data_IF_806028937845
#
_entry.id   IF_806028937845
#
_cell.length_a   1.000
_cell.length_b   1.000
_cell.length_c   1.000
_cell.angle_alpha   90.00
_cell.angle_beta   90.00
_cell.angle_gamma   90.00
#
_symmetry.space_group_name_H-M   'P 1'
#
loop_
_entity.id
_entity.type
_entity.pdbx_description
1 polymer ?
#
# COMPACT_ATOMS: atom_id res chain seq x y z
N UNK A 1 -18.92 -17.58 14.16
CA UNK A 1 -18.71 -17.05 12.70
C UNK A 1 -18.32 -18.83 12.27
N UNK A 2 -18.33 -19.94 12.66
CA UNK A 2 -18.63 -21.48 12.85
C UNK A 2 -19.49 -22.01 11.48
N UNK A 3 -21.03 -21.50 12.21
CA UNK A 3 -22.48 -21.67 10.97
C UNK A 3 -21.93 -21.05 9.64
N UNK A 4 -21.11 -19.97 9.54
CA UNK A 4 -21.27 -19.25 8.12
C UNK A 4 -19.79 -19.80 7.12
N UNK A 5 -19.00 -20.34 7.94
CA UNK A 5 -17.89 -21.10 7.29
C UNK A 5 -18.24 -22.41 6.92
N UNK A 6 -19.22 -23.22 7.52
CA UNK A 6 -20.01 -24.14 7.16
C UNK A 6 -20.81 -24.05 5.74
N UNK A 7 -21.33 -23.01 6.05
CA UNK A 7 -22.50 -22.28 5.15
C UNK A 7 -22.13 -22.43 3.29
N UNK A 8 -20.83 -21.36 3.68
CA UNK A 8 -20.26 -21.37 2.76
C UNK A 8 -19.31 -22.57 2.28
N UNK A 9 -18.54 -23.66 3.13
CA UNK A 9 -18.09 -25.14 2.73
C UNK A 9 -16.79 -25.19 2.69
N UNK A 10 -16.19 -23.44 3.79
CA UNK A 10 -15.12 -22.81 3.82
C UNK A 10 -14.14 -23.79 4.64
N UNK A 11 -14.41 -24.92 5.18
CA UNK A 11 -14.02 -25.35 6.36
C UNK A 11 -13.13 -26.50 6.39
N UNK A 12 -12.28 -26.64 4.61
CA UNK A 12 -11.26 -27.24 4.44
C UNK A 12 -10.35 -26.77 3.36
N UNK A 13 -10.81 -25.20 3.34
CA UNK A 13 -9.81 -24.54 2.44
C UNK A 13 -8.89 -23.97 2.91
N UNK A 14 -7.62 -23.53 2.51
CA UNK A 14 -6.32 -22.93 2.77
C UNK A 14 -7.12 -21.36 3.68
N UNK A 15 -6.31 -21.30 5.36
CA UNK A 15 -6.96 -19.78 5.64
C UNK A 15 -5.66 -19.38 5.30
N UNK A 16 -5.73 -17.69 4.75
CA UNK A 16 -4.69 -16.43 4.26
C UNK A 16 -5.59 -15.35 5.14
N UNK A 17 -4.47 -14.32 5.52
CA UNK A 17 -4.75 -13.28 6.22
C UNK A 17 -4.24 -12.11 4.93
N UNK A 18 -4.81 -10.62 5.18
CA UNK A 18 -4.25 -9.34 4.46
C UNK A 18 -4.76 -8.46 5.41
N UNK A 19 -4.14 -7.97 6.00
CA UNK A 19 -4.03 -6.70 7.15
C UNK A 19 -3.13 -5.68 6.77
N UNK A 20 -4.33 -3.96 6.58
CA UNK A 20 -3.40 -3.11 6.21
C UNK A 20 -3.46 -1.87 6.93
N UNK A 21 -2.52 -1.54 7.65
CA UNK A 21 -2.08 -0.86 8.66
C UNK A 21 -2.34 -1.23 9.88
N UNK A 22 -3.39 -0.80 10.68
CA UNK A 22 -4.66 -1.20 12.05
C UNK A 22 -4.78 -3.01 11.65
N UNK A 23 -5.15 -2.89 10.85
CA UNK A 23 -5.75 -4.51 10.27
C UNK A 23 -4.14 -5.12 10.14
N UNK A 24 -2.92 -4.69 9.71
CA UNK A 24 -1.72 -5.54 9.94
C UNK A 24 -1.14 -6.09 11.15
N UNK A 25 -1.64 -4.76 11.68
CA UNK A 25 -1.08 -5.59 13.40
C UNK A 25 -2.05 -6.04 13.86
N UNK A 26 -3.38 -6.02 13.41
CA UNK A 26 -4.20 -7.37 14.21
C UNK A 26 -3.91 -8.62 13.64
N UNK A 27 -3.71 -8.39 12.02
CA UNK A 27 -3.05 -9.85 11.32
C UNK A 27 -2.12 -9.95 12.20
N UNK A 28 -1.10 -9.87 12.50
CA UNK A 28 0.23 -10.57 12.90
C UNK A 28 0.22 -10.72 14.40
N UNK A 29 -1.30 -10.60 15.56
CA UNK A 29 -1.22 -10.65 16.12
C UNK A 29 -1.85 -12.42 16.39
N UNK A 30 -3.14 -12.01 15.74
CA UNK A 30 -4.27 -12.99 15.49
C UNK A 30 -3.54 -14.53 14.99
N UNK A 31 -2.52 -14.14 13.98
CA UNK A 31 -1.74 -15.26 13.58
C UNK A 31 -0.72 -16.01 14.17
N UNK A 32 -0.70 -15.60 15.11
CA UNK A 32 0.07 -16.43 16.60
C UNK A 32 -0.87 -17.53 17.53
N UNK A 33 -2.39 -17.03 17.08
CA UNK A 33 -3.35 -18.45 18.04
C UNK A 33 -3.56 -18.66 16.98
N UNK A 34 -4.23 -18.41 15.33
CA UNK A 34 -5.00 -18.83 14.47
C UNK A 34 -3.79 -19.68 13.31
N UNK A 35 -4.01 -20.94 12.76
CA UNK A 35 -3.25 -20.88 11.51
C UNK A 35 -3.62 -20.80 10.28
N UNK A 36 -2.97 -19.61 9.70
CA UNK A 36 -2.41 -19.43 8.46
C UNK A 36 -1.81 -20.18 7.64
N UNK A 37 -2.28 -20.46 6.08
CA UNK A 37 -1.39 -20.83 5.30
C UNK A 37 -0.14 -19.93 5.44
N UNK A 38 -0.40 -18.24 4.82
CA UNK A 38 0.29 -17.24 4.86
C UNK A 38 -0.59 -16.22 5.31
N UNK A 39 0.61 -15.52 5.64
CA UNK A 39 -0.27 -13.58 5.94
C UNK A 39 0.70 -12.37 5.34
N UNK A 40 0.01 -10.93 5.12
CA UNK A 40 0.36 -10.24 4.22
C UNK A 40 0.24 -8.52 5.21
N UNK A 41 1.18 -8.38 5.46
CA UNK A 41 1.40 -6.97 6.10
C UNK A 41 1.39 -5.57 5.15
N UNK A 42 0.23 -5.46 5.06
CA UNK A 42 0.50 -4.21 4.21
C UNK A 42 0.89 -2.56 5.22
N UNK A 43 1.46 -1.69 4.69
CA UNK A 43 1.81 -0.72 5.45
C UNK A 43 1.78 -0.84 6.74
N UNK A 44 2.39 -1.84 7.09
CA UNK A 44 2.45 -2.32 8.81
C UNK A 44 3.51 -3.16 9.19
N UNK A 45 4.14 -2.66 9.82
CA UNK A 45 5.09 -3.59 10.67
C UNK A 45 5.14 -5.05 11.49
N UNK A 46 3.73 -4.85 11.89
CA UNK A 46 2.86 -6.01 13.25
C UNK A 46 3.39 -5.81 14.43
N UNK A 47 3.05 -6.78 15.30
CA UNK A 47 3.22 -6.29 16.89
C UNK A 47 4.42 -7.47 17.14
N UNK A 48 5.16 -8.06 16.84
CA UNK A 48 6.15 -9.30 16.86
C UNK A 48 6.92 -9.05 18.05
N UNK A 49 7.26 -7.54 19.04
CA UNK A 49 7.87 -7.89 19.95
C UNK A 49 6.59 -7.89 21.18
N UNK A 50 5.75 -8.16 21.17
CA UNK A 50 4.24 -7.80 21.87
C UNK A 50 4.26 -9.47 22.16
N UNK A 51 4.71 -10.48 21.85
CA UNK A 51 4.22 -11.84 21.78
C UNK A 51 5.45 -12.36 21.66
N UNK A 52 5.26 -13.67 22.00
CA UNK A 52 6.26 -15.33 22.12
C UNK A 52 5.79 -15.25 20.57
N UNK A 53 6.70 -14.96 19.89
CA UNK A 53 6.58 -16.16 18.34
C UNK A 53 6.44 -17.57 18.22
N UNK A 54 5.46 -18.35 17.75
CA UNK A 54 5.37 -19.78 17.62
C UNK A 54 6.22 -20.33 16.73
N UNK A 55 6.51 -21.19 17.19
CA UNK A 55 7.40 -22.20 16.32
C UNK A 55 6.79 -22.64 14.65
N UNK A 56 5.17 -22.54 15.02
CA UNK A 56 4.47 -22.56 13.61
C UNK A 56 3.88 -21.15 13.10
N UNK A 57 4.47 -20.43 13.21
CA UNK A 57 3.82 -18.99 12.95
C UNK A 57 3.71 -18.76 11.75
N UNK A 58 2.87 -18.71 10.90
CA UNK A 58 2.97 -18.61 9.32
C UNK A 58 4.13 -17.55 8.72
N UNK A 59 4.11 -18.07 6.76
CA UNK A 59 4.63 -17.53 6.37
C UNK A 59 4.33 -15.64 6.16
N UNK A 60 5.06 -15.09 6.26
CA UNK A 60 4.28 -13.72 6.33
C UNK A 60 5.22 -12.64 5.13
N UNK A 61 4.44 -12.12 4.55
CA UNK A 61 4.47 -10.92 3.29
C UNK A 61 4.74 -9.70 4.00
N UNK A 62 6.21 -8.49 3.88
CA UNK A 62 5.38 -7.41 4.35
C UNK A 62 5.32 -6.80 2.88
N UNK A 63 4.30 -5.43 2.65
CA UNK A 63 4.30 -4.76 1.73
C UNK A 63 4.22 -3.43 1.84
N UNK A 64 5.38 -2.53 1.80
CA UNK A 64 5.60 -1.40 2.18
C UNK A 64 6.38 -0.17 1.59
N UNK A 65 5.89 1.18 1.64
CA UNK A 65 6.86 1.88 0.90
C UNK A 65 7.99 2.46 1.58
N UNK A 66 9.55 1.79 1.13
CA UNK A 66 10.80 2.68 2.00
C UNK A 66 11.09 4.01 2.07
N UNK A 67 10.26 4.86 1.57
CA UNK A 67 9.95 6.39 1.98
C UNK A 67 9.47 6.28 3.74
N UNK A 68 8.57 5.06 3.71
CA UNK A 68 8.31 5.51 5.51
C UNK A 68 9.44 4.71 6.46
N UNK A 69 10.70 5.68 6.52
CA UNK A 69 11.49 4.92 6.78
C UNK A 69 11.37 4.56 8.10
N UNK A 70 10.53 5.10 9.11
CA UNK A 70 10.54 4.33 10.59
C UNK A 70 9.75 3.27 10.63
N UNK A 71 9.23 2.73 9.40
CA UNK A 71 8.55 1.23 9.52
C UNK A 71 9.22 0.51 8.47
N UNK A 72 9.89 0.75 7.35
CA UNK A 72 11.13 -0.04 7.07
C UNK A 72 11.51 -0.38 7.74
N UNK A 73 12.64 0.33 8.87
CA UNK A 73 13.52 0.07 9.70
C UNK A 73 12.65 -1.10 10.45
N UNK A 74 11.99 -1.11 10.73
CA UNK A 74 10.86 -2.32 12.19
C UNK A 74 10.71 -3.19 11.07
N UNK A 75 10.13 -3.01 10.17
CA UNK A 75 10.11 -4.32 8.95
C UNK A 75 11.81 -5.18 8.83
N UNK A 76 12.25 -4.22 8.72
CA UNK A 76 13.57 -5.02 8.18
C UNK A 76 14.34 -5.72 9.62
N UNK A 77 14.01 -5.33 11.06
CA UNK A 77 13.96 -5.58 11.99
C UNK A 77 13.61 -6.89 12.31
N UNK A 78 12.04 -7.51 11.61
CA UNK A 78 11.45 -8.36 12.44
C UNK A 78 11.14 -9.28 11.28
N UNK A 79 12.05 -8.70 10.03
CA UNK A 79 12.29 -9.76 9.01
C UNK A 79 13.67 -10.60 9.66
N UNK A 80 14.35 -10.20 10.49
CA UNK A 80 15.52 -10.50 10.93
C UNK A 80 14.91 -11.82 12.27
N UNK A 81 14.13 -11.57 13.02
CA UNK A 81 13.59 -11.76 13.98
C UNK A 81 12.77 -13.45 14.01
N UNK A 82 11.65 -13.20 12.61
CA UNK A 82 11.23 -13.96 11.98
C UNK A 82 11.90 -15.09 11.47
N UNK A 83 13.06 -14.65 10.36
CA UNK A 83 13.75 -15.64 9.56
C UNK A 83 14.72 -16.44 11.28
N UNK A 84 15.38 -16.01 11.95
CA UNK A 84 15.85 -16.92 13.56
C UNK A 84 14.73 -17.55 13.87
N UNK A 85 13.44 -17.66 13.86
CA UNK A 85 12.42 -18.51 14.53
C UNK A 85 12.18 -19.16 13.46
N UNK A 86 12.97 -19.25 12.08
CA UNK A 86 12.46 -20.35 11.10
C UNK A 86 11.11 -19.98 10.11
N UNK A 87 10.43 -18.99 10.35
CA UNK A 87 9.47 -18.58 9.36
C UNK A 87 10.11 -17.69 8.12
N UNK A 88 9.31 -17.99 7.30
CA UNK A 88 9.57 -18.01 5.72
C UNK A 88 8.79 -16.65 5.76
N UNK A 89 9.83 -15.55 5.00
CA UNK A 89 9.62 -13.94 5.45
C UNK A 89 10.59 -13.18 3.46
N UNK A 90 9.47 -12.70 2.64
CA UNK A 90 9.82 -11.83 1.88
C UNK A 90 9.02 -10.42 2.37
N UNK A 91 9.59 -9.83 1.74
CA UNK A 91 8.82 -7.93 1.18
C UNK A 91 8.80 -7.85 -0.01
N UNK A 92 8.11 -6.64 -0.25
CA UNK A 92 7.40 -5.61 -1.31
C UNK A 92 7.56 -4.26 -0.96
N UNK A 93 9.04 -3.98 -1.70
CA UNK A 93 8.61 -2.40 -1.53
C UNK A 93 8.17 -1.73 -3.24
N UNK A 94 7.09 -0.70 -2.16
CA UNK A 94 6.36 0.07 -3.22
C UNK A 94 7.01 1.74 -3.55
N UNK A 95 7.39 1.42 -4.16
CA UNK A 95 8.71 2.83 -4.44
C UNK A 95 7.24 3.48 -5.08
N UNK A 96 8.31 5.49 -5.10
CA UNK A 96 7.66 6.30 -5.74
C UNK A 96 7.31 6.51 -7.40
N UNK A 97 6.28 6.69 -8.03
CA UNK A 97 6.13 6.95 -9.08
C UNK A 97 6.37 8.10 -9.69
N UNK A 98 7.20 8.10 -11.06
CA UNK A 98 7.15 9.64 -11.51
C UNK A 98 6.11 9.86 -12.17
N UNK A 99 5.41 11.46 -12.06
CA UNK A 99 4.35 11.91 -12.61
C UNK A 99 4.68 12.10 -14.42
N UNK A 100 3.97 12.02 -14.96
CA UNK A 100 4.23 12.47 -16.44
C UNK A 100 2.78 13.16 -16.77
N UNK A 101 3.16 13.75 -17.92
CA UNK A 101 1.53 14.58 -18.39
C UNK A 101 0.35 13.43 -18.37
N UNK A 102 0.56 12.34 -18.91
CA UNK A 102 -0.40 11.25 -18.90
C UNK A 102 -0.96 10.50 -17.66
N UNK A 103 -0.06 10.19 -16.58
CA UNK A 103 -0.19 9.70 -15.79
C UNK A 103 -1.33 9.78 -14.77
N UNK A 104 -1.92 11.02 -14.92
CA UNK A 104 -3.52 11.07 -13.98
C UNK A 104 -4.69 10.29 -15.01
N UNK A 105 -4.62 11.01 -16.26
CA UNK A 105 -5.40 10.57 -17.19
C UNK A 105 -5.15 8.58 -17.53
N UNK A 106 -4.57 8.15 -17.08
CA UNK A 106 -4.14 6.63 -17.40
C UNK A 106 -4.66 6.61 -16.58
N UNK A 107 -4.77 6.60 -14.83
CA UNK A 107 -5.23 6.10 -13.80
C UNK A 107 -6.54 6.48 -13.44
N UNK A 108 -7.21 7.27 -13.63
CA UNK A 108 -8.46 7.73 -13.32
C UNK A 108 -9.90 8.09 -14.58
N UNK A 109 -10.71 7.39 -14.02
CA UNK A 109 -11.87 6.98 -14.95
C UNK A 109 -12.17 8.20 -15.61
N UNK A 110 -12.42 8.65 -16.70
CA UNK A 110 -13.11 10.07 -16.86
C UNK A 110 -12.59 11.31 -16.89
N UNK A 111 -11.18 11.14 -16.63
CA UNK A 111 -10.38 12.31 -16.65
C UNK A 111 -9.77 12.38 -18.00
N UNK A 112 -9.70 13.94 -18.41
CA UNK A 112 -9.37 14.37 -19.88
C UNK A 112 -8.10 14.22 -19.79
N UNK A 113 -7.15 14.06 -20.43
CA UNK A 113 -5.90 13.69 -21.36
C UNK A 113 -5.40 15.33 -21.51
N UNK A 114 -5.93 16.53 -21.69
CA UNK A 114 -5.59 17.76 -21.39
C UNK A 114 -5.51 18.41 -20.05
N UNK A 115 -6.29 17.72 -19.40
CA UNK A 115 -6.69 18.56 -17.93
C UNK A 115 -5.38 17.54 -17.27
N UNK A 116 -4.82 16.34 -17.25
CA UNK A 116 -4.04 15.75 -16.87
C UNK A 116 -2.83 16.38 -17.40
N UNK A 117 -2.15 16.71 -18.61
CA UNK A 117 -1.79 17.27 -19.11
C UNK A 117 -1.14 18.34 -18.22
N UNK A 118 -2.05 19.54 -18.76
CA UNK A 118 -2.10 20.82 -17.63
C UNK A 118 -2.16 20.54 -15.82
N UNK A 119 -2.59 19.62 -15.52
CA UNK A 119 -2.11 19.68 -13.93
C UNK A 119 -0.63 19.62 -14.16
N UNK A 120 -0.34 18.18 -14.68
CA UNK A 120 1.24 18.34 -14.51
C UNK A 120 1.90 19.22 -14.49
N UNK A 121 1.69 20.27 -15.86
CA UNK A 121 2.62 21.41 -16.13
C UNK A 121 2.59 22.02 -14.87
N UNK A 122 1.32 22.35 -14.43
CA UNK A 122 1.01 23.64 -13.05
C UNK A 122 2.03 22.88 -11.96
N UNK A 123 2.09 21.58 -11.73
CA UNK A 123 2.54 21.22 -10.52
C UNK A 123 4.10 21.06 -10.51
N UNK A 124 4.83 21.39 -12.09
CA UNK A 124 6.22 21.66 -11.96
C UNK A 124 6.52 22.81 -11.88
N UNK A 125 5.68 23.72 -12.28
CA UNK A 125 5.49 25.43 -12.32
C UNK A 125 5.30 25.91 -10.83
N UNK A 126 4.68 25.42 -10.01
CA UNK A 126 4.76 25.46 -8.75
C UNK A 126 5.87 24.29 -7.68
N UNK A 127 6.46 23.62 -8.68
CA UNK A 127 7.74 23.16 -7.59
C UNK A 127 7.09 21.81 -6.90
N UNK A 128 6.05 21.47 -6.95
CA UNK A 128 5.40 20.32 -5.89
C UNK A 128 6.35 18.91 -6.81
N UNK A 129 6.53 18.79 -7.79
CA UNK A 129 7.27 17.71 -8.61
C UNK A 129 8.48 17.69 -8.67
N UNK A 130 9.92 17.70 -8.84
CA UNK A 130 11.05 17.48 -9.08
C UNK A 130 11.34 17.46 -10.90
N UNK A 131 12.57 17.56 -10.92
CA UNK A 131 12.97 17.54 -12.62
C UNK A 131 12.47 16.07 -13.25
N UNK A 132 12.80 15.12 -12.27
CA UNK A 132 12.39 13.35 -12.65
C UNK A 132 10.80 13.48 -12.72
N UNK A 133 9.61 14.36 -12.02
CA UNK A 133 8.66 14.14 -11.97
C UNK A 133 8.00 13.46 -10.66
N UNK A 134 9.12 13.37 -9.77
CA UNK A 134 8.90 12.45 -8.70
C UNK A 134 7.99 13.55 -7.39
N UNK A 135 6.89 13.52 -6.48
CA UNK A 135 6.19 14.25 -5.88
C UNK A 135 7.20 14.56 -4.59
N UNK A 136 7.53 16.07 -4.51
CA UNK A 136 8.13 16.40 -3.61
C UNK A 136 7.87 15.85 -1.76
N UNK A 137 6.64 15.73 -2.06
CA UNK A 137 5.69 15.97 -0.45
C UNK A 137 4.33 15.17 -0.86
N UNK A 138 3.50 14.78 0.28
CA UNK A 138 2.51 13.71 0.48
C UNK A 138 1.58 14.78 -0.46
N UNK A 139 1.06 14.14 -1.25
CA UNK A 139 -0.25 14.85 -2.21
C UNK A 139 -2.00 15.48 -0.96
N UNK A 140 -1.41 14.76 -0.02
CA UNK A 140 -2.70 15.16 0.72
C UNK A 140 -2.19 16.37 1.64
N UNK A 141 -0.99 16.78 2.05
CA UNK A 141 -0.13 17.51 2.28
C UNK A 141 0.15 18.83 1.29
N UNK A 142 0.17 18.13 -0.01
CA UNK A 142 0.81 19.06 -1.07
C UNK A 142 -0.51 20.65 -1.40
N UNK A 143 -0.41 22.22 -1.32
CA UNK A 143 -1.19 23.20 -1.42
C UNK A 143 -1.79 23.05 -2.96
N UNK A 144 -1.94 22.26 -3.73
CA UNK A 144 -1.92 21.73 -5.52
C UNK A 144 -3.30 22.01 -5.52
N UNK A 145 -4.41 22.51 -4.57
CA UNK A 145 -5.65 22.66 -4.73
C UNK A 145 -5.46 24.26 -4.99
N UNK A 146 -5.19 24.71 -3.92
CA UNK A 146 -4.97 26.40 -3.82
C UNK A 146 -4.41 26.51 -5.20
N UNK A 147 -3.18 26.08 -5.35
CA UNK A 147 -2.56 26.48 -6.59
C UNK A 147 -3.25 26.63 -8.09
N UNK A 148 -4.23 25.13 -8.24
CA UNK A 148 -5.03 25.23 -8.91
C UNK A 148 -6.45 26.09 -9.16
N UNK A 149 -6.93 26.30 -7.84
CA UNK A 149 -7.74 27.18 -7.84
C UNK A 149 -7.23 29.09 -8.37
N UNK A 150 -6.17 28.93 -7.44
CA UNK A 150 -5.08 30.44 -8.03
C UNK A 150 -5.35 30.52 -9.73
N UNK A 151 -4.63 29.78 -10.24
CA UNK A 151 -4.18 29.80 -11.89
C UNK A 151 -5.28 29.26 -12.70
N UNK A 152 -5.70 28.36 -12.09
CA UNK A 152 -6.82 28.27 -13.68
C UNK A 152 -8.29 27.09 -12.82
N UNK A 153 -9.21 28.17 -12.76
CA UNK A 153 -10.46 28.35 -11.65
C UNK A 153 -11.73 27.22 -12.61
N UNK A 154 -12.23 26.15 -11.86
CA UNK A 154 -12.82 25.61 -12.29
C UNK A 154 -11.93 24.20 -14.29
N UNK A 155 -10.99 23.96 -13.81
CA UNK A 155 -10.19 23.09 -14.69
C UNK A 155 -10.87 21.71 -14.49
N UNK A 156 -11.07 21.41 -13.32
CA UNK A 156 -11.27 19.99 -12.49
C UNK A 156 -12.18 19.94 -11.88
N UNK A 157 -13.50 18.96 -12.50
CA UNK A 157 -14.86 18.71 -11.36
C UNK A 157 -14.37 18.47 -10.42
N UNK A 158 -15.32 18.68 -9.09
CA UNK A 158 -15.41 18.67 -7.83
C UNK A 158 -14.97 17.34 -7.21
N UNK A 159 -15.72 15.81 -8.50
CA UNK A 159 -15.58 14.46 -7.98
C UNK A 159 -14.29 14.04 -8.43
N UNK A 160 -13.48 14.69 -9.13
CA UNK A 160 -12.28 14.33 -9.82
C UNK A 160 -10.86 14.87 -9.08
N UNK A 161 -11.60 15.92 -7.76
CA UNK A 161 -11.02 16.33 -7.02
C UNK A 161 -10.00 15.44 -6.00
N UNK A 162 -10.65 14.65 -5.58
CA UNK A 162 -10.20 13.31 -4.95
C UNK A 162 -9.22 12.39 -5.17
N UNK A 163 -9.84 11.58 -6.34
CA UNK A 163 -8.95 10.59 -7.21
C UNK A 163 -7.48 11.39 -7.82
N UNK A 164 -7.39 12.72 -7.88
CA UNK A 164 -6.63 13.29 -8.26
C UNK A 164 -5.34 12.98 -7.08
N UNK A 165 -6.07 13.55 -6.02
CA UNK A 165 -5.39 13.54 -4.66
C UNK A 165 -4.86 12.13 -4.36
N UNK A 166 -5.42 11.17 -4.32
CA UNK A 166 -5.28 9.71 -4.26
C UNK A 166 -4.21 9.22 -4.95
N UNK A 167 -4.51 9.60 -6.25
CA UNK A 167 -3.14 9.13 -7.08
C UNK A 167 -1.90 10.12 -6.76
N UNK A 168 -2.11 11.27 -6.45
CA UNK A 168 -0.50 11.92 -6.26
C UNK A 168 -0.20 11.23 -4.75
N UNK A 169 -0.65 10.57 -3.61
CA UNK A 169 -0.31 10.33 -2.43
C UNK A 169 -0.06 8.96 -2.67
N UNK A 170 -0.47 7.77 -3.71
CA UNK A 170 0.27 6.70 -4.21
C UNK A 170 1.17 7.28 -4.96
N UNK A 171 1.51 8.46 -5.61
CA UNK A 171 2.62 8.55 -6.21
C UNK A 171 4.02 8.60 -5.65
N UNK A 172 3.65 9.75 -4.49
CA UNK A 172 4.45 9.63 -3.26
C UNK A 172 4.93 8.64 -2.46
N UNK A 173 4.13 7.56 -2.61
CA UNK A 173 4.52 6.59 -1.83
C UNK A 173 5.39 6.68 -0.45
N UNK A 174 4.24 7.14 0.66
CA UNK A 174 4.45 7.40 1.57
C UNK A 174 2.73 6.95 2.65
N UNK A 175 3.43 5.56 3.39
CA UNK A 175 2.33 5.45 3.81
C UNK A 175 0.41 4.88 3.41
N UNK A 176 0.80 4.38 1.95
CA UNK A 176 -0.46 4.36 0.88
C UNK A 176 -0.80 2.62 0.81
N UNK A 177 -2.17 2.38 1.03
CA UNK A 177 -2.48 1.42 0.35
C UNK A 177 -2.35 1.17 -1.50
N UNK A 178 -1.87 0.22 -1.68
CA UNK A 178 -1.69 0.33 -3.32
C UNK A 178 -2.09 -1.69 -3.93
N UNK A 179 -2.86 -1.25 -5.48
CA UNK A 179 -2.75 -2.40 -5.77
C UNK A 179 -2.29 -2.45 -6.75
N UNK A 180 -1.28 -2.19 -7.05
CA UNK A 180 -0.05 -2.06 -7.87
C UNK A 180 0.49 -3.63 -7.77
N UNK A 181 0.30 -4.24 -6.23
CA UNK A 181 1.54 -5.07 -5.73
C UNK A 181 0.32 -6.57 -5.73
N UNK A 182 -0.84 -6.48 -6.01
CA UNK A 182 -1.85 -7.42 -5.84
C UNK A 182 -1.63 -9.10 -6.85
N UNK A 183 -1.08 -8.95 -7.41
CA UNK A 183 -0.56 -9.95 -8.47
C UNK A 183 0.54 -10.82 -7.49
N UNK A 184 1.96 -10.20 -6.83
CA UNK A 184 2.39 -10.83 -6.09
C UNK A 184 2.39 -11.38 -4.96
N UNK A 185 1.15 -10.72 -4.22
CA UNK A 185 0.31 -10.69 -2.87
C UNK A 185 -0.39 -12.15 -3.60
N UNK A 186 -0.82 -12.19 -4.33
CA UNK A 186 -1.77 -13.84 -4.65
C UNK A 186 -0.47 -14.54 -4.92
N UNK A 187 0.33 -14.15 -5.89
CA UNK A 187 1.48 -15.13 -5.87
C UNK A 187 1.70 -15.88 -4.38
N UNK A 188 2.21 -14.66 -3.91
CA UNK A 188 2.93 -15.16 -2.67
C UNK A 188 1.89 -15.92 -1.31
N UNK A 189 0.26 -15.65 -1.53
CA UNK A 189 -0.85 -16.82 -1.20
C UNK A 189 -0.77 -18.03 -1.68
N UNK A 190 -1.04 -18.07 -3.01
CA UNK A 190 -1.20 -19.45 -3.80
C UNK A 190 0.39 -19.98 -3.83
N UNK A 191 2.10 -20.21 -3.43
CA UNK A 191 2.68 -20.54 -3.21
C UNK A 191 2.88 -21.38 -1.54
N UNK A 192 2.00 -20.81 -0.95
CA UNK A 192 1.55 -21.36 0.24
C UNK A 192 0.71 -22.36 0.84
N UNK A 193 -0.28 -21.77 -0.17
CA UNK A 193 -1.62 -22.94 -0.17
C UNK A 193 -2.03 -24.67 0.35
N UNK A 194 -0.49 -25.77 -0.42
CA UNK A 194 -0.02 -26.85 -0.01
C UNK A 194 0.23 -27.62 0.87
#
# INVERSE_FOLDING_TARGET
ITWWVKRQNLGKLPLVALGASSGGYFVSLIANDLKFSSITLVIAEGLFDHMDIREDYPPTLFVHMPKDLRRQQKITEFIEVLRNKGVDVAEIECMELPLSPTFLFDRIPGLDQTISATLFNLFREKGFVDENGYMKRDGRATRWKDALQDSKPNLLEKDLVHPVEEELNLAFAYHEMTSLQSEEIFKWFESHMA
#
